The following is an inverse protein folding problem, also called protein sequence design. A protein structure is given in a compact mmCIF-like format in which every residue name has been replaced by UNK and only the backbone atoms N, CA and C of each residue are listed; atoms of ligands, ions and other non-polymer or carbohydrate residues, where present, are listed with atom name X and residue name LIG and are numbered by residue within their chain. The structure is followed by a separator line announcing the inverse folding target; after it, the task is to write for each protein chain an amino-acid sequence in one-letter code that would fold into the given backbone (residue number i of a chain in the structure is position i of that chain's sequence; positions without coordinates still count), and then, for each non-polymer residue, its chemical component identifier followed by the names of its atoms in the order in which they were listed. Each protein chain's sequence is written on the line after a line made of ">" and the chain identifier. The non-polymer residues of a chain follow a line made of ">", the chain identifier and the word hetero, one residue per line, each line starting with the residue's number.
data_IF_537841130534
#
_entry.id   IF_537841130534
#
_cell.length_a   1.000
_cell.length_b   1.000
_cell.length_c   1.000
_cell.angle_alpha   90.00
_cell.angle_beta   90.00
_cell.angle_gamma   90.00
#
_symmetry.space_group_name_H-M   'P 1'
#
loop_
_entity.id
_entity.type
_entity.pdbx_description
1 polymer ?
#
# COMPACT_ATOMS: atom_id res chain seq x y z
N UNK A 1 0.71 -19.69 -1.08
CA UNK A 1 1.60 -18.36 -1.03
C UNK A 1 0.56 -17.75 0.31
N UNK A 2 1.01 -16.42 0.05
CA UNK A 2 0.14 -15.29 1.23
C UNK A 2 -0.80 -14.93 0.29
N UNK A 3 -1.98 -14.68 0.56
CA UNK A 3 -2.91 -14.19 -0.26
C UNK A 3 -2.96 -12.52 -0.43
N UNK A 4 -2.35 -11.75 0.76
CA UNK A 4 -2.17 -10.51 0.60
C UNK A 4 -1.32 -9.93 1.75
N UNK A 5 -0.37 -9.09 1.74
CA UNK A 5 0.38 -8.43 2.20
C UNK A 5 0.66 -7.05 2.88
N UNK A 6 -0.31 -6.59 3.99
CA UNK A 6 -0.44 -5.06 4.54
C UNK A 6 1.40 -4.42 5.24
N UNK A 7 1.64 -3.60 4.89
CA UNK A 7 2.82 -3.15 5.38
C UNK A 7 3.14 -1.63 4.95
N UNK A 8 4.15 -1.26 5.70
CA UNK A 8 4.51 0.14 5.55
C UNK A 8 5.73 0.12 4.46
N UNK A 9 6.49 1.11 3.70
CA UNK A 9 7.62 1.30 3.32
C UNK A 9 8.62 0.46 3.76
N UNK A 10 9.29 -0.58 3.45
CA UNK A 10 10.22 -1.98 3.94
C UNK A 10 10.82 -2.94 3.26
N UNK A 11 11.59 -3.25 3.58
CA UNK A 11 12.04 -4.22 2.54
C UNK A 11 11.19 -5.47 2.40
N UNK A 12 11.00 -5.69 3.14
CA UNK A 12 9.32 -6.79 2.78
C UNK A 12 8.24 -6.26 1.82
N UNK A 13 8.04 -5.14 2.02
CA UNK A 13 6.74 -4.65 0.72
C UNK A 13 7.44 -4.70 -0.56
N UNK A 14 9.04 -4.57 -0.83
CA UNK A 14 9.56 -4.80 -1.90
C UNK A 14 9.74 -6.27 -2.80
N UNK A 15 9.98 -7.29 -1.63
CA UNK A 15 10.41 -8.81 -1.80
C UNK A 15 9.25 -9.52 -2.40
N UNK A 16 7.87 -8.68 -1.45
CA UNK A 16 6.76 -9.41 -1.73
C UNK A 16 6.17 -9.12 -3.29
N UNK A 17 6.28 -8.00 -3.54
CA UNK A 17 6.44 -7.07 -4.92
C UNK A 17 6.76 -7.68 -5.69
N UNK A 18 8.26 -8.27 -5.63
CA UNK A 18 8.66 -8.93 -6.61
C UNK A 18 8.46 -10.78 -7.04
N UNK A 19 7.92 -10.87 -5.78
CA UNK A 19 7.49 -12.21 -5.97
C UNK A 19 6.26 -12.17 -6.10
N UNK A 20 5.38 -11.17 -6.69
CA UNK A 20 4.26 -11.52 -7.48
C UNK A 20 2.93 -11.41 -6.37
N UNK A 21 3.19 -11.26 -4.90
CA UNK A 21 2.38 -11.36 -4.17
C UNK A 21 1.17 -10.01 -4.20
N UNK A 22 -0.11 -9.98 -4.05
CA UNK A 22 -0.47 -8.94 -3.62
C UNK A 22 -0.30 -7.78 -2.57
N UNK A 23 -0.18 -6.71 -2.59
CA UNK A 23 0.58 -5.90 -1.70
C UNK A 23 0.27 -4.75 -1.18
N UNK A 24 -0.53 -4.63 -0.53
CA UNK A 24 -0.55 -3.11 0.09
C UNK A 24 0.25 -2.26 0.89
N UNK A 25 0.68 -0.92 0.74
CA UNK A 25 1.68 -0.31 1.46
C UNK A 25 0.75 1.04 1.85
N UNK A 26 1.16 1.56 3.13
CA UNK A 26 0.71 2.45 3.69
C UNK A 26 1.72 3.65 4.23
N UNK A 27 1.25 4.70 3.08
CA UNK A 27 2.42 5.35 2.83
C UNK A 27 2.10 6.60 3.63
N UNK A 28 3.01 7.17 4.51
CA UNK A 28 3.30 8.66 5.53
C UNK A 28 3.33 9.37 4.06
N UNK A 29 2.16 10.88 5.16
CA UNK A 29 2.53 11.93 4.06
C UNK A 29 3.66 12.39 3.32
N UNK A 30 4.86 12.14 3.80
CA UNK A 30 6.27 12.60 3.17
C UNK A 30 7.01 11.14 2.74
N UNK A 31 5.88 10.79 2.07
CA UNK A 31 6.79 9.25 1.39
C UNK A 31 7.73 9.36 0.58
N UNK A 32 8.72 8.33 0.23
CA UNK A 32 9.41 8.56 -0.73
C UNK A 32 9.97 9.02 -2.37
N UNK A 33 10.45 9.69 -3.17
CA UNK A 33 9.64 10.03 -4.10
C UNK A 33 9.78 8.64 -5.43
N UNK A 34 9.51 7.73 -5.01
CA UNK A 34 9.86 6.59 -6.21
C UNK A 34 8.25 6.62 -6.27
N UNK A 35 7.03 6.70 -4.51
CA UNK A 35 5.76 6.45 -4.57
C UNK A 35 5.33 7.19 -5.94
N UNK A 36 5.64 8.27 -6.48
CA UNK A 36 5.03 9.24 -7.22
C UNK A 36 3.66 9.85 -6.40
N UNK A 37 3.05 11.35 -6.97
CA UNK A 37 1.80 11.88 -6.63
C UNK A 37 0.65 11.46 -7.39
N UNK A 38 -0.32 11.25 -6.70
CA UNK A 38 -1.86 11.72 -7.34
C UNK A 38 -2.08 10.13 -8.11
N UNK A 39 -1.57 8.63 -7.16
CA UNK A 39 -1.81 7.79 -7.87
C UNK A 39 -1.79 6.22 -6.78
N UNK A 40 -2.73 5.36 -7.08
CA UNK A 40 -2.55 4.17 -5.72
C UNK A 40 -2.61 3.13 -6.28
N UNK A 41 -1.62 3.28 -7.29
CA UNK A 41 -1.15 1.99 -7.77
C UNK A 41 0.55 2.00 -7.97
N UNK A 42 1.78 1.35 -8.26
CA UNK A 42 3.01 0.99 -8.35
C UNK A 42 3.37 0.78 -9.59
N UNK A 43 4.08 1.31 -10.18
CA UNK A 43 4.61 1.33 -11.39
C UNK A 43 5.65 0.14 -11.64
N UNK A 44 6.49 -0.03 -10.13
CA UNK A 44 7.46 -1.50 -10.04
C UNK A 44 7.13 -2.56 -10.26
N UNK A 45 5.80 -2.66 -9.44
CA UNK A 45 5.26 -3.87 -9.00
C UNK A 45 3.60 -4.19 -8.97
N UNK A 46 3.39 -4.29 -9.88
CA UNK A 46 1.70 -4.19 -11.07
C UNK A 46 0.82 -4.77 -9.71
N UNK A 47 1.56 -5.87 -8.47
CA UNK A 47 -0.05 -6.22 -8.03
C UNK A 47 0.35 -5.11 -6.20
N UNK A 48 0.91 -4.02 -6.44
CA UNK A 48 0.57 -3.45 -5.25
C UNK A 48 -0.26 -2.46 -5.53
N UNK A 49 -0.95 -2.06 -4.38
CA UNK A 49 -1.78 -0.99 -4.17
C UNK A 49 -1.27 0.14 -2.67
N UNK A 50 -1.14 1.56 -2.87
CA UNK A 50 -1.22 2.35 -2.05
C UNK A 50 -2.14 3.19 -1.34
N UNK A 51 -1.95 3.47 0.05
CA UNK A 51 -2.96 4.12 0.84
C UNK A 51 -1.57 5.11 1.47
N UNK A 52 -2.41 6.16 0.78
CA UNK A 52 -1.81 7.34 1.06
C UNK A 52 -2.18 8.23 2.81
N UNK A 53 -1.52 9.15 3.56
CA UNK A 53 -1.82 9.84 4.26
C UNK A 53 -2.19 11.02 3.99
N UNK A 54 -3.04 11.61 4.26
CA UNK A 54 -3.47 13.17 3.72
C UNK A 54 -2.95 14.11 4.18
N UNK A 55 -2.92 14.09 5.90
CA UNK A 55 -2.19 15.24 6.09
C UNK A 55 -0.84 14.25 6.88
N UNK A 56 -0.27 14.96 7.89
CA UNK A 56 0.94 14.59 9.19
C UNK A 56 0.39 13.97 9.70
N UNK A 57 0.35 12.88 10.26
CA UNK A 57 0.14 11.82 11.21
C UNK A 57 -1.42 11.57 10.81
N UNK A 58 -2.25 11.56 10.26
CA UNK A 58 -3.43 11.08 9.94
C UNK A 58 -3.44 9.62 9.08
N UNK A 59 -3.08 8.98 10.25
CA UNK A 59 -3.38 7.35 10.05
C UNK A 59 -4.36 6.91 10.28
N UNK A 60 -5.08 7.21 11.08
CA UNK A 60 -6.60 7.24 10.70
C UNK A 60 -8.02 7.11 9.33
N UNK A 61 -7.23 7.96 8.33
CA UNK A 61 -8.18 8.03 7.27
C UNK A 61 -7.32 6.57 6.66
N UNK A 62 -6.19 6.39 6.58
CA UNK A 62 -5.37 5.38 5.65
C UNK A 62 -5.96 3.92 6.23
N UNK A 63 -6.00 4.12 7.48
CA UNK A 63 -6.34 2.69 8.30
C UNK A 63 -7.73 2.54 7.65
N UNK A 64 -8.38 3.56 8.01
CA UNK A 64 -10.31 3.34 7.36
C UNK A 64 -10.45 3.14 5.82
N UNK A 65 -9.40 3.56 5.06
CA UNK A 65 -9.06 3.39 3.70
C UNK A 65 -9.00 1.49 3.46
N UNK A 66 -8.10 1.45 4.43
CA UNK A 66 -7.60 -0.21 4.19
C UNK A 66 -9.00 -0.88 4.59
N UNK A 67 -9.44 -0.77 5.69
CA UNK A 67 -10.34 -1.52 6.53
C UNK A 67 -11.49 -1.78 4.91
N UNK A 68 -12.25 -1.01 4.84
CA UNK A 68 -13.25 -0.39 3.58
C UNK A 68 -12.65 -1.16 2.29
N UNK A 69 -11.43 -1.01 2.15
CA UNK A 69 -10.55 -1.71 0.75
C UNK A 69 -10.86 -3.60 1.22
N UNK A 70 -10.42 -3.88 2.13
CA UNK A 70 -10.57 -5.15 2.74
C UNK A 70 -11.78 -5.94 2.81
N UNK A 71 -12.63 -5.49 3.26
CA UNK A 71 -13.54 -5.88 3.30
C UNK A 71 -14.81 -6.00 1.61
N UNK A 72 -13.89 -5.23 0.72
CA UNK A 72 -14.74 -5.13 -0.34
C UNK A 72 -13.87 -5.93 -1.74
N UNK A 73 -12.66 -6.87 -0.94
CA UNK A 73 -12.27 -7.75 -1.53
C UNK A 73 -12.62 -8.62 -1.38
N UNK A 74 -13.29 -9.46 -2.21
CA UNK A 74 -13.96 -11.06 -2.64
C UNK A 74 -12.91 -11.80 -2.34
N UNK A 75 -12.61 -12.52 -1.07
CA UNK A 75 -11.69 -13.55 -1.26
C UNK A 75 -12.29 -14.49 -1.81
#
# INVERSE_FOLDING_TARGET
>A
GLDLVITVDTAVAHLAGALGTPVWILLSFAADWRWLLDRDDCPWYPTMKLFRQKAPGDWKSVISSVREALYSKKI
#
